data_IF_299327354794
#
_entry.id   IF_299327354794
#
_cell.length_a   1.000
_cell.length_b   1.000
_cell.length_c   1.000
_cell.angle_alpha   90.00
_cell.angle_beta   90.00
_cell.angle_gamma   90.00
#
_symmetry.space_group_name_H-M   'P 1'
#
loop_
_entity.id
_entity.type
_entity.pdbx_description
1 polymer ?
#
# COMPACT_ATOMS: atom_id res chain seq x y z
N UNK A 1 5.46 -13.44 22.78
CA UNK A 1 6.78 -14.74 22.32
C UNK A 1 7.34 -13.48 21.71
N UNK A 2 6.75 -13.36 20.20
CA UNK A 2 8.12 -13.14 18.72
C UNK A 2 8.76 -11.67 19.61
N UNK A 3 7.62 -10.84 20.32
CA UNK A 3 8.47 -9.58 20.46
C UNK A 3 9.80 -9.80 21.95
N UNK A 4 9.66 -10.79 22.30
CA UNK A 4 10.64 -11.14 23.79
C UNK A 4 11.60 -11.93 22.95
N UNK A 5 11.41 -12.76 21.67
CA UNK A 5 12.11 -13.65 21.24
C UNK A 5 13.22 -12.85 20.35
N UNK A 6 13.12 -11.50 19.90
CA UNK A 6 14.38 -10.65 19.13
C UNK A 6 14.68 -9.41 19.57
N UNK A 7 15.80 -8.83 19.32
CA UNK A 7 15.84 -7.50 19.41
C UNK A 7 15.93 -6.62 18.56
N UNK A 8 14.67 -6.66 17.30
CA UNK A 8 14.50 -5.85 16.32
C UNK A 8 13.34 -5.28 16.78
N UNK A 9 12.75 -4.24 15.98
CA UNK A 9 11.41 -3.41 16.61
C UNK A 9 10.20 -4.93 15.85
N UNK A 10 9.30 -5.50 16.27
CA UNK A 10 8.29 -5.70 16.09
C UNK A 10 6.86 -5.39 15.43
N UNK A 11 6.51 -5.26 14.29
CA UNK A 11 5.50 -4.65 13.72
C UNK A 11 4.07 -5.70 14.04
N UNK A 12 2.72 -5.20 13.56
CA UNK A 12 1.71 -6.28 13.12
C UNK A 12 0.89 -5.56 11.86
N UNK A 13 0.69 -6.05 11.13
CA UNK A 13 -0.12 -6.19 10.24
C UNK A 13 -1.60 -6.77 10.04
N UNK A 14 -2.85 -6.09 9.95
CA UNK A 14 -4.00 -7.29 10.26
C UNK A 14 -4.93 -6.11 9.49
N UNK A 15 -6.30 -6.59 9.49
CA UNK A 15 -7.60 -6.43 8.67
C UNK A 15 -8.40 -5.78 10.05
N UNK A 16 -9.91 -5.01 10.07
CA UNK A 16 -10.50 -5.29 10.57
C UNK A 16 -10.95 -6.02 11.90
N UNK A 17 -11.11 -7.04 11.29
CA UNK A 17 -11.75 -8.46 11.99
C UNK A 17 -11.93 -9.66 10.88
N UNK A 18 -12.83 -10.88 11.26
CA UNK A 18 -12.99 -11.88 9.96
C UNK A 18 -13.98 -11.45 9.37
N UNK A 19 -14.81 -10.79 9.33
CA UNK A 19 -16.62 -10.40 8.73
C UNK A 19 -16.92 -9.24 9.27
N UNK A 20 -18.23 -8.94 9.25
CA UNK A 20 -18.52 -7.52 9.28
C UNK A 20 -19.21 -7.79 11.03
N UNK A 21 -19.30 -8.82 11.00
CA UNK A 21 -20.31 -9.00 12.88
C UNK A 21 -18.99 -9.09 13.77
N UNK A 22 -17.80 -8.93 13.59
CA UNK A 22 -16.69 -9.70 13.99
C UNK A 22 -15.41 -8.41 14.09
N UNK A 23 -15.79 -7.31 13.83
CA UNK A 23 -14.80 -6.48 13.74
C UNK A 23 -14.20 -5.85 15.41
N UNK A 24 -12.68 -6.43 15.43
CA UNK A 24 -12.34 -6.83 16.82
C UNK A 24 -11.34 -5.67 16.71
N UNK A 25 -10.87 -5.22 15.71
CA UNK A 25 -9.79 -4.23 15.97
C UNK A 25 -9.31 -2.77 16.58
N UNK A 26 -10.70 -2.70 17.37
CA UNK A 26 -10.53 -1.21 18.70
C UNK A 26 -9.99 -2.00 19.90
N UNK A 27 -10.08 -3.28 20.60
CA UNK A 27 -9.91 -3.97 21.66
C UNK A 27 -8.94 -4.08 21.30
N UNK A 28 -8.12 -4.85 19.86
CA UNK A 28 -7.29 -5.54 19.65
C UNK A 28 -6.09 -4.90 19.70
N UNK A 29 -6.61 -3.70 19.29
CA UNK A 29 -4.89 -2.58 18.99
C UNK A 29 -4.34 -2.25 20.68
N UNK A 30 -5.02 -2.54 21.45
CA UNK A 30 -4.67 -2.00 22.53
C UNK A 30 -4.27 -3.67 22.98
N UNK A 31 -4.51 -4.47 23.23
CA UNK A 31 -3.67 -5.94 23.47
C UNK A 31 -2.24 -6.36 22.40
N UNK A 32 -2.64 -5.75 21.23
CA UNK A 32 -1.51 -6.35 20.34
C UNK A 32 -0.22 -4.90 20.89
N UNK A 33 -0.62 -4.07 21.63
CA UNK A 33 0.20 -2.53 21.94
C UNK A 33 1.05 -3.24 23.19
N UNK A 34 -0.06 -3.70 23.87
CA UNK A 34 0.73 -4.48 25.35
C UNK A 34 1.25 -5.65 25.70
N UNK A 35 1.30 -5.97 23.96
CA UNK A 35 1.91 -7.23 23.74
C UNK A 35 3.71 -6.67 23.52
N UNK A 36 3.94 -5.15 23.14
CA UNK A 36 5.32 -4.56 23.22
C UNK A 36 5.86 -4.19 21.70
N UNK A 37 4.57 -4.46 20.46
CA UNK A 37 4.71 -4.15 19.18
C UNK A 37 5.16 -3.00 19.14
N UNK A 38 6.04 -2.31 18.04
CA UNK A 38 6.26 -1.07 17.92
C UNK A 38 5.45 -0.27 16.75
N UNK A 39 4.99 -0.85 16.08
CA UNK A 39 3.61 -0.36 15.14
C UNK A 39 2.51 -1.22 14.38
N UNK A 40 1.10 -0.65 14.58
CA UNK A 40 0.39 -1.50 13.68
C UNK A 40 0.02 -1.13 12.34
N UNK A 41 -0.27 -1.71 11.48
CA UNK A 41 -0.84 -1.54 10.32
C UNK A 41 -2.28 -1.80 10.03
N UNK A 42 -3.38 -1.20 9.76
CA UNK A 42 -4.40 -1.54 9.88
C UNK A 42 -4.94 -1.73 8.33
N UNK A 43 -5.69 -3.01 7.67
CA UNK A 43 -6.33 -2.85 6.10
C UNK A 43 -7.77 -2.79 6.54
N UNK A 44 -8.52 -1.62 6.21
CA UNK A 44 -9.86 -1.11 6.32
C UNK A 44 -10.68 -2.16 5.52
N UNK A 45 -10.45 -3.34 5.48
CA UNK A 45 -11.41 -4.32 5.05
C UNK A 45 -11.25 -5.47 6.43
N UNK A 46 -12.29 -6.47 6.25
CA UNK A 46 -12.16 -7.40 6.98
C UNK A 46 -11.53 -8.49 6.06
N UNK A 47 -11.48 -10.12 6.43
CA UNK A 47 -11.21 -11.17 6.17
C UNK A 47 -11.83 -11.80 5.14
N UNK A 48 -13.18 -11.86 5.16
CA UNK A 48 -14.63 -12.24 4.71
C UNK A 48 -14.21 -11.60 3.43
N UNK A 49 -14.64 -10.22 3.77
CA UNK A 49 -14.47 -8.97 2.77
C UNK A 49 -13.27 -9.25 1.16
N UNK A 50 -12.09 -9.73 1.98
CA UNK A 50 -11.05 -10.13 0.47
C UNK A 50 -10.66 -8.21 0.28
N UNK A 51 -10.95 -8.36 -1.18
CA UNK A 51 -11.15 -6.70 -1.73
C UNK A 51 -12.10 -6.36 -2.29
N UNK A 52 -13.29 -6.97 -1.93
CA UNK A 52 -14.63 -6.23 -2.27
C UNK A 52 -15.28 -5.34 -1.46
N UNK A 53 -15.91 -4.54 -2.19
CA UNK A 53 -16.41 -3.53 -1.92
C UNK A 53 -14.96 -2.03 -1.40
N UNK A 54 -15.41 -1.35 -0.59
CA UNK A 54 -14.44 0.13 -0.58
C UNK A 54 -13.78 -0.27 0.72
N UNK A 55 -12.52 0.00 1.14
CA UNK A 55 -11.59 0.23 2.31
C UNK A 55 -12.54 1.15 3.61
N UNK A 56 -13.41 0.76 4.77
CA UNK A 56 -13.73 1.30 5.57
C UNK A 56 -12.24 2.22 6.61
N UNK A 57 -12.35 3.12 6.43
CA UNK A 57 -11.15 3.82 7.47
C UNK A 57 -11.63 4.02 8.68
N UNK A 58 -13.07 4.02 9.25
CA UNK A 58 -13.59 4.23 10.32
C UNK A 58 -13.03 4.04 11.34
N UNK A 59 -12.76 2.66 11.31
CA UNK A 59 -12.18 1.87 12.65
C UNK A 59 -10.88 2.47 12.85
N UNK A 60 -9.89 2.61 11.76
CA UNK A 60 -8.68 2.84 11.66
C UNK A 60 -8.57 4.14 12.57
N UNK A 61 -9.44 5.17 12.04
CA UNK A 61 -9.72 6.19 12.82
C UNK A 61 -9.57 6.22 14.37
N UNK A 62 -10.60 5.30 14.95
CA UNK A 62 -11.14 5.07 15.83
C UNK A 62 -9.68 4.74 16.72
N UNK A 63 -9.04 3.45 16.16
CA UNK A 63 -7.71 2.99 16.99
C UNK A 63 -7.13 4.34 16.97
N UNK A 64 -6.61 4.91 15.95
CA UNK A 64 -6.21 6.39 16.08
C UNK A 64 -6.15 7.15 17.09
N UNK A 65 -7.89 7.54 17.20
CA UNK A 65 -7.79 8.75 18.37
C UNK A 65 -8.24 8.22 19.66
N UNK A 66 -7.81 6.77 19.51
CA UNK A 66 -7.77 5.64 21.17
C UNK A 66 -6.64 6.99 21.88
N UNK A 67 -7.17 6.98 23.13
CA UNK A 67 -6.00 7.95 23.78
C UNK A 67 -5.15 7.08 24.46
N UNK A 68 -5.44 5.83 24.63
CA UNK A 68 -4.52 4.56 25.10
C UNK A 68 -3.50 3.99 23.93
N UNK A 69 -3.96 4.74 22.72
CA UNK A 69 -2.78 3.90 21.75
C UNK A 69 -1.23 4.94 21.83
N UNK A 70 -0.28 4.46 22.03
CA UNK A 70 0.85 5.55 22.01
C UNK A 70 1.58 5.26 20.68
N UNK A 71 1.43 3.59 20.09
CA UNK A 71 2.64 3.09 19.17
C UNK A 71 1.88 3.45 17.93
N UNK A 72 2.37 4.02 16.44
CA UNK A 72 2.28 4.49 15.28
C UNK A 72 1.03 3.95 14.88
N UNK A 73 0.21 4.21 14.05
CA UNK A 73 -0.86 3.38 13.11
C UNK A 73 -0.80 4.08 11.87
N UNK A 74 -0.71 3.13 10.99
CA UNK A 74 -0.35 3.21 9.34
C UNK A 74 -1.67 2.16 8.97
N UNK A 75 -2.73 3.62 8.49
CA UNK A 75 -3.67 3.15 7.75
C UNK A 75 -3.61 2.07 5.86
N UNK A 76 -4.25 1.64 5.69
CA UNK A 76 -3.93 1.09 4.74
C UNK A 76 -5.54 0.56 3.87
N UNK A 77 -5.97 0.74 2.81
CA UNK A 77 -6.79 0.56 1.62
C UNK A 77 -7.17 1.23 0.62
N UNK A 78 -7.61 1.07 0.00
CA UNK A 78 -8.07 1.85 -1.87
C UNK A 78 -6.92 3.24 -1.84
N UNK A 79 -5.93 3.45 -1.31
CA UNK A 79 -5.17 4.65 -1.50
C UNK A 79 -4.62 4.46 -3.05
N UNK A 80 -5.08 5.28 -3.84
CA UNK A 80 -4.87 5.25 -5.19
C UNK A 80 -4.39 6.61 -6.03
N UNK A 81 -4.26 7.59 -5.36
CA UNK A 81 -3.95 8.62 -6.28
C UNK A 81 -3.37 9.36 -3.91
N UNK A 82 -2.44 10.42 -4.79
CA UNK A 82 -1.52 11.44 -3.82
C UNK A 82 -2.91 12.22 -3.15
N UNK A 83 -3.90 12.85 -3.88
CA UNK A 83 -5.08 13.48 -2.94
C UNK A 83 -6.06 12.62 -2.29
N UNK A 84 -6.01 11.40 -2.38
CA UNK A 84 -6.75 10.35 -1.50
C UNK A 84 -5.77 9.81 -0.05
N UNK A 85 -4.32 9.71 -0.59
CA UNK A 85 -3.25 9.84 0.82
C UNK A 85 -3.33 11.25 1.55
N UNK A 86 -3.33 12.28 1.48
CA UNK A 86 -3.37 13.44 1.90
C UNK A 86 -5.15 13.54 2.59
N UNK A 87 -6.13 13.30 1.90
CA UNK A 87 -7.27 13.38 2.87
C UNK A 87 -7.32 12.06 3.83
N UNK A 88 -6.83 10.95 3.59
CA UNK A 88 -6.53 9.62 4.88
C UNK A 88 -5.87 10.22 5.66
N UNK A 89 -4.59 10.95 5.75
CA UNK A 89 -4.24 12.21 6.79
C UNK A 89 -4.60 12.94 7.58
N UNK A 90 -5.66 13.48 6.73
CA UNK A 90 -6.19 14.65 7.35
C UNK A 90 -7.53 14.53 8.02
N UNK A 91 -7.97 13.18 7.56
CA UNK A 91 -9.21 12.84 8.36
C UNK A 91 -9.24 11.79 9.10
N UNK A 92 -8.45 11.12 9.49
CA UNK A 92 -7.96 10.01 10.12
C UNK A 92 -6.67 10.12 11.12
N UNK A 93 -6.29 10.74 10.60
CA UNK A 93 -4.74 11.24 12.10
C UNK A 93 -4.02 10.23 11.50
N UNK A 94 -3.60 9.11 10.73
CA UNK A 94 -2.74 8.07 11.00
C UNK A 94 -1.26 8.74 10.51
N UNK A 95 -0.27 8.17 10.99
CA UNK A 95 1.20 8.31 11.40
C UNK A 95 1.43 8.30 10.43
N UNK A 96 0.98 7.18 9.10
CA UNK A 96 1.51 6.96 8.03
C UNK A 96 0.30 6.07 7.53
N UNK A 97 0.33 5.88 6.09
CA UNK A 97 -0.45 5.56 5.02
C UNK A 97 0.31 4.20 3.97
N UNK A 98 -0.34 3.29 4.46
CA UNK A 98 0.52 2.15 3.27
C UNK A 98 -0.18 2.41 1.85
N UNK A 99 0.45 2.34 1.00
CA UNK A 99 -0.21 2.09 -0.43
C UNK A 99 0.42 0.81 -0.87
N UNK A 100 -1.01 0.20 -1.38
CA UNK A 100 -0.75 -1.85 -1.95
C UNK A 100 -1.00 -1.36 -3.44
N UNK A 101 -1.91 -2.03 -3.75
CA UNK A 101 -2.26 -2.35 -5.45
C UNK A 101 -1.99 -0.63 -6.07
N UNK A 102 -2.23 0.40 -5.35
CA UNK A 102 -2.46 1.62 -5.80
C UNK A 102 -0.61 1.64 -6.56
N UNK A 103 0.12 1.21 -6.20
CA UNK A 103 1.61 1.17 -6.44
C UNK A 103 1.77 0.10 -7.79
N UNK A 104 0.99 -1.17 -7.87
CA UNK A 104 1.31 -1.84 -8.91
C UNK A 104 1.40 -1.50 -10.22
N UNK A 105 2.48 -1.25 -11.28
CA UNK A 105 2.61 -0.46 -12.39
C UNK A 105 2.64 0.15 -12.37
N UNK A 106 2.53 1.45 -11.59
CA UNK A 106 3.22 2.78 -10.66
C UNK A 106 3.61 2.61 -9.83
N UNK A 107 4.99 2.37 -9.78
CA UNK A 107 6.07 2.64 -8.76
C UNK A 107 6.22 4.17 -8.36
N UNK A 108 5.88 4.67 -9.14
CA UNK A 108 6.36 6.07 -9.16
C UNK A 108 5.31 7.27 -7.97
N UNK A 109 3.98 6.31 -7.94
CA UNK A 109 3.16 6.81 -6.83
C UNK A 109 3.36 7.58 -5.68
N UNK A 110 4.55 6.63 -5.26
CA UNK A 110 5.20 7.18 -4.01
C UNK A 110 6.16 8.36 -4.52
N UNK A 111 6.65 9.21 -5.38
CA UNK A 111 6.80 10.28 -5.53
C UNK A 111 6.18 11.12 -5.76
N UNK A 112 4.54 11.26 -6.30
CA UNK A 112 3.79 11.78 -6.35
C UNK A 112 3.08 11.95 -5.32
N UNK A 113 2.64 11.02 -4.12
CA UNK A 113 2.29 11.36 -2.95
C UNK A 113 3.22 12.35 -2.19
N UNK A 114 4.46 11.83 -2.41
CA UNK A 114 5.61 12.75 -1.72
C UNK A 114 5.70 14.17 -1.63
N UNK A 115 5.63 14.45 -3.26
CA UNK A 115 5.63 15.82 -3.77
C UNK A 115 4.66 16.70 -2.95
N UNK A 116 2.89 15.74 -3.22
CA UNK A 116 1.85 16.57 -2.73
C UNK A 116 1.38 16.83 -1.40
N UNK A 117 2.37 15.91 -0.54
CA UNK A 117 1.88 15.99 0.98
C UNK A 117 3.10 17.37 1.29
N UNK A 118 4.04 17.26 0.75
CA UNK A 118 4.90 18.67 1.00
C UNK A 118 4.71 19.69 0.70
N UNK A 119 4.21 19.77 -0.70
CA UNK A 119 3.45 20.96 -1.24
C UNK A 119 2.59 21.37 -1.66
N UNK A 120 1.13 20.49 -1.57
CA UNK A 120 -0.06 20.88 -2.13
C UNK A 120 -0.45 20.64 -3.17
N UNK A 121 0.53 20.75 -4.25
CA UNK A 121 0.51 20.38 -5.59
C UNK A 121 0.97 19.38 -6.43
N UNK A 122 -0.04 18.86 -7.35
CA UNK A 122 0.12 17.66 -8.33
C UNK A 122 1.37 17.91 -9.15
N UNK A 123 2.56 16.57 -8.83
CA UNK A 123 3.66 16.82 -10.24
C UNK A 123 3.26 16.72 -11.44
N UNK A 124 3.87 17.26 -12.44
CA UNK A 124 3.95 17.75 -13.66
C UNK A 124 3.72 16.19 -14.14
N UNK A 125 3.18 15.66 -15.50
CA UNK A 125 3.51 14.14 -16.05
C UNK A 125 4.95 14.46 -16.36
N UNK A 126 5.87 13.39 -15.95
CA UNK A 126 7.26 13.08 -16.91
C UNK A 126 7.04 13.11 -18.26
N UNK A 127 8.29 12.36 -18.71
CA UNK A 127 8.39 12.08 -20.31
C UNK A 127 8.02 10.34 -20.48
N UNK A 128 7.18 9.93 -21.35
CA UNK A 128 6.91 8.69 -21.73
C UNK A 128 8.78 7.57 -21.61
N UNK A 129 9.55 8.51 -21.94
CA UNK A 129 11.08 7.83 -21.38
C UNK A 129 11.18 7.34 -19.82
N UNK A 130 11.00 8.62 -19.38
CA UNK A 130 11.01 8.23 -18.03
C UNK A 130 10.38 7.57 -17.05
N UNK A 131 9.43 7.05 -17.63
CA UNK A 131 8.31 6.15 -17.02
C UNK A 131 8.67 4.65 -17.23
N UNK A 132 9.51 4.60 -18.70
CA UNK A 132 9.72 3.32 -19.17
C UNK A 132 10.90 2.87 -18.70
N UNK A 133 12.03 4.32 -18.17
CA UNK A 133 13.44 3.40 -17.37
C UNK A 133 12.90 2.91 -16.27
N UNK A 134 12.04 3.19 -15.45
CA UNK A 134 11.92 3.07 -14.33
C UNK A 134 11.08 1.49 -14.23
N UNK A 135 9.91 1.16 -15.03
CA UNK A 135 9.47 0.01 -15.35
C UNK A 135 10.90 -1.00 -15.79
N UNK A 136 11.78 -0.93 -16.57
CA UNK A 136 12.89 -1.32 -17.17
C UNK A 136 13.51 -2.00 -15.79
N UNK A 137 13.86 -0.68 -15.26
CA UNK A 137 14.41 -1.12 -13.51
C UNK A 137 14.28 -2.17 -12.61
N UNK A 138 12.54 -1.97 -12.74
CA UNK A 138 12.09 -2.56 -11.82
C UNK A 138 12.43 -4.44 -12.53
N UNK A 139 12.23 -4.41 -13.87
CA UNK A 139 12.49 -5.93 -14.42
C UNK A 139 13.66 -6.25 -13.95
N UNK A 140 14.40 -5.29 -14.19
CA UNK A 140 16.54 -5.67 -13.92
C UNK A 140 16.42 -6.01 -12.58
N UNK A 141 15.71 -5.35 -11.47
CA UNK A 141 16.11 -5.78 -10.19
C UNK A 141 15.29 -7.05 -9.47
N UNK A 142 14.01 -7.45 -10.44
CA UNK A 142 13.14 -8.40 -9.84
C UNK A 142 13.98 -9.60 -10.59
N UNK A 143 14.85 -9.57 -11.59
CA UNK A 143 15.84 -10.85 -12.39
C UNK A 143 16.99 -10.93 -11.25
N UNK A 144 17.79 -9.95 -10.97
CA UNK A 144 18.37 -9.83 -10.23
C UNK A 144 18.42 -10.34 -8.98
N UNK A 145 17.27 -10.03 -8.11
CA UNK A 145 16.69 -10.91 -6.62
C UNK A 145 16.57 -12.11 -6.76
N UNK A 146 15.74 -12.61 -7.88
CA UNK A 146 15.22 -13.86 -8.00
C UNK A 146 15.90 -15.16 -9.00
N UNK A 147 16.41 -14.34 -9.86
CA UNK A 147 16.97 -15.10 -10.91
C UNK A 147 15.88 -14.73 -12.16
N UNK A 148 16.32 -15.47 -13.90
CA UNK A 148 15.76 -14.72 -14.86
C UNK A 148 14.54 -15.09 -15.00
N UNK A 149 13.70 -16.23 -15.13
CA UNK A 149 12.90 -17.00 -14.92
C UNK A 149 11.78 -16.83 -13.91
N UNK A 150 12.15 -16.48 -12.89
CA UNK A 150 11.13 -16.08 -11.55
C UNK A 150 11.04 -15.14 -11.59
N UNK A 151 12.07 -13.55 -12.07
CA UNK A 151 11.84 -12.47 -11.55
C UNK A 151 11.21 -11.71 -13.10
N UNK A 152 10.99 -12.57 -14.12
CA UNK A 152 10.24 -12.61 -15.50
C UNK A 152 8.48 -12.78 -15.36
N UNK A 153 8.83 -13.83 -14.61
CA UNK A 153 6.99 -14.11 -13.98
C UNK A 153 6.46 -13.55 -13.01
N UNK A 154 7.64 -13.14 -12.05
CA UNK A 154 7.54 -12.20 -11.04
C UNK A 154 6.71 -10.71 -11.51
N UNK A 155 7.29 -10.48 -12.09
CA UNK A 155 7.28 -8.53 -12.31
C UNK A 155 5.75 -8.29 -13.56
N UNK A 156 5.52 -9.90 -14.38
CA UNK A 156 4.52 -9.41 -15.09
C UNK A 156 3.64 -9.13 -14.72
N UNK A 157 3.20 -9.39 -13.75
CA UNK A 157 1.69 -8.52 -12.92
C UNK A 157 1.95 -6.84 -12.84
N UNK A 158 2.78 -6.52 -12.67
CA UNK A 158 2.95 -5.12 -12.95
C UNK A 158 3.33 -4.61 -13.69
N UNK A 159 3.86 -4.84 -14.73
CA UNK A 159 3.76 -4.86 -16.43
C UNK A 159 2.34 -4.68 -17.14
N UNK A 160 1.51 -6.04 -16.96
CA UNK A 160 0.04 -5.81 -17.07
C UNK A 160 -0.70 -4.61 -16.85
N UNK A 161 -0.22 -4.12 -15.11
CA UNK A 161 -1.28 -3.18 -14.54
C UNK A 161 -0.58 -1.93 -14.77
N UNK A 162 0.57 -1.41 -15.64
CA UNK A 162 0.53 0.02 -15.95
C UNK A 162 -0.33 0.49 -16.79
N UNK A 163 -0.34 2.04 -16.58
CA UNK A 163 -1.44 2.80 -16.96
C UNK A 163 -0.82 3.11 -18.55
N UNK A 164 0.57 3.22 -18.62
CA UNK A 164 1.47 3.93 -19.40
C UNK A 164 0.79 3.51 -20.83
N UNK A 165 0.38 2.06 -21.04
CA UNK A 165 0.08 2.23 -22.48
C UNK A 165 -1.24 1.70 -22.64
N UNK A 166 -2.11 2.59 -21.76
CA UNK A 166 -3.47 2.77 -22.16
C UNK A 166 -3.44 3.57 -23.03
N UNK A 167 -4.26 3.30 -24.25
CA UNK A 167 -4.99 4.56 -25.16
C UNK A 167 -3.63 4.50 -26.11
N UNK A 168 -2.44 3.91 -26.30
CA UNK A 168 -1.37 3.82 -27.27
C UNK A 168 -2.50 2.76 -28.62
N UNK A 169 -2.17 2.64 -29.90
CA UNK A 169 -2.40 1.77 -31.32
C UNK A 169 -1.69 0.32 -30.55
N UNK A 170 -2.63 -0.17 -31.26
CA UNK A 170 -2.57 -1.79 -31.02
C UNK A 170 -1.67 -2.40 -29.15
N UNK A 171 -2.72 -1.29 -28.70
CA UNK A 171 -2.27 -1.73 -26.74
C UNK A 171 -2.17 -3.23 -26.68
N UNK A 172 -3.41 -3.84 -27.32
CA UNK A 172 -4.13 -5.55 -26.80
C UNK A 172 -2.58 -6.13 -27.21
N UNK A 173 -1.71 -5.94 -28.51
CA UNK A 173 -0.65 -6.90 -29.27
C UNK A 173 0.16 -6.01 -28.30
N UNK A 174 0.60 -5.44 -28.27
CA UNK A 174 1.72 -4.77 -27.09
C UNK A 174 1.86 -5.13 -25.82
N UNK A 175 0.66 -5.84 -24.57
CA UNK A 175 0.81 -6.35 -23.61
C UNK A 175 0.83 -7.48 -24.07
N UNK A 176 0.33 -8.42 -24.91
CA UNK A 176 0.44 -9.59 -24.76
C UNK A 176 1.99 -9.89 -25.51
N UNK A 177 2.98 -9.23 -25.95
CA UNK A 177 4.10 -9.50 -26.34
C UNK A 177 5.14 -9.20 -25.00
N UNK A 178 4.60 -8.57 -24.06
CA UNK A 178 5.55 -7.72 -22.61
C UNK A 178 5.08 -9.24 -21.75
N UNK A 179 3.92 -9.53 -21.97
CA UNK A 179 3.51 -10.40 -20.75
C UNK A 179 4.03 -12.38 -21.25
#
# INVERSE_FOLDING_TARGET
EVVKAVNIPVTVKTRLGWDADNRIIVDLAEQLQDCGIAALSIHGRTRAQMYTGEADWTLIGEVKNNPRIQIPIIGNGDVTSAEICKQRFEQYGVDAVMIGRGSIGRPWIFREVRHYLDTGETLPAESFSWYLDILKKQVEQSVERLDERRGILHIRRHLAATPLFKGIADFKQTRVAML
#
